data_IF_693075448983
#
_entry.id   IF_693075448983
#
_cell.length_a   1.000
_cell.length_b   1.000
_cell.length_c   1.000
_cell.angle_alpha   90.00
_cell.angle_beta   90.00
_cell.angle_gamma   90.00
#
_symmetry.space_group_name_H-M   'P 1'
#
loop_
_entity.id
_entity.type
_entity.pdbx_description
1 polymer ?
#
# COMPACT_ATOMS: atom_id res chain seq x y z
N UNK A 1 16.85 -37.38 17.48
CA UNK A 1 16.98 -36.50 16.31
C UNK A 1 15.23 -36.26 16.03
N UNK A 2 14.96 -34.71 15.59
CA UNK A 2 14.04 -34.23 15.00
C UNK A 2 13.95 -32.48 15.55
N UNK A 3 14.48 -32.18 16.34
CA UNK A 3 14.84 -30.41 16.34
C UNK A 3 15.67 -29.82 16.56
N UNK A 4 16.43 -29.86 15.70
CA UNK A 4 17.46 -28.46 15.24
C UNK A 4 17.28 -27.92 14.48
N UNK A 5 16.18 -28.18 13.57
CA UNK A 5 15.62 -27.11 12.49
C UNK A 5 15.42 -26.32 12.18
N UNK A 6 14.32 -26.09 13.54
CA UNK A 6 13.32 -24.70 13.43
C UNK A 6 14.30 -23.34 14.01
N UNK A 7 15.35 -23.74 14.19
CA UNK A 7 15.75 -22.43 14.60
C UNK A 7 17.06 -21.67 13.78
N UNK A 8 17.08 -22.05 12.25
CA UNK A 8 18.35 -21.44 11.63
C UNK A 8 17.46 -20.17 10.59
N UNK A 9 15.87 -19.72 10.40
CA UNK A 9 15.70 -18.90 10.40
C UNK A 9 15.21 -17.21 10.89
N UNK A 10 15.88 -17.06 12.25
CA UNK A 10 15.87 -15.62 13.27
C UNK A 10 17.22 -15.28 13.03
N UNK A 11 17.98 -15.61 12.32
CA UNK A 11 19.33 -14.75 12.46
C UNK A 11 19.70 -14.25 10.72
N UNK A 12 18.83 -13.39 10.23
CA UNK A 12 19.59 -12.68 8.82
C UNK A 12 20.04 -11.40 9.82
N UNK A 13 21.41 -11.56 9.99
CA UNK A 13 22.50 -10.63 10.55
C UNK A 13 21.90 -9.48 9.42
N UNK A 14 21.29 -8.42 10.51
CA UNK A 14 21.66 -6.98 9.94
C UNK A 14 23.26 -6.57 9.74
N UNK A 15 23.73 -6.43 8.65
CA UNK A 15 25.53 -5.75 8.91
C UNK A 15 24.82 -4.37 9.39
N UNK A 16 25.91 -3.97 10.57
CA UNK A 16 25.57 -2.87 11.32
C UNK A 16 26.46 -1.60 10.52
N UNK A 17 27.02 -1.58 9.16
CA UNK A 17 27.67 -1.29 8.53
C UNK A 17 27.33 0.09 7.66
N UNK A 18 26.05 -0.59 7.24
CA UNK A 18 24.89 0.36 6.68
C UNK A 18 24.40 1.37 6.91
N UNK A 19 24.92 2.74 6.35
CA UNK A 19 24.15 3.76 6.84
C UNK A 19 22.88 4.03 6.84
N UNK A 20 22.07 3.92 7.83
CA UNK A 20 20.52 3.72 7.68
C UNK A 20 20.76 5.47 6.88
N UNK A 21 19.96 5.59 6.04
CA UNK A 21 19.95 6.80 5.68
C UNK A 21 18.51 6.83 6.19
N UNK A 22 18.23 8.31 7.01
CA UNK A 22 17.44 8.83 7.40
C UNK A 22 16.08 9.24 6.13
N UNK A 23 17.17 8.83 5.07
CA UNK A 23 15.76 9.15 3.89
C UNK A 23 15.03 8.19 3.78
N UNK A 24 15.22 6.58 4.03
CA UNK A 24 14.41 5.28 4.70
C UNK A 24 13.15 5.27 5.64
N UNK A 25 13.14 6.25 6.00
CA UNK A 25 11.75 7.12 7.15
C UNK A 25 10.73 6.46 6.16
N UNK A 26 9.87 6.41 6.33
CA UNK A 26 8.60 5.21 5.47
C UNK A 26 7.74 6.44 5.38
N UNK A 27 7.57 7.24 4.31
CA UNK A 27 6.65 7.96 4.39
C UNK A 27 5.37 7.25 3.92
N UNK A 28 4.70 6.38 4.38
CA UNK A 28 3.13 5.59 4.14
C UNK A 28 2.86 5.28 5.14
N UNK A 29 3.27 5.95 6.09
CA UNK A 29 2.21 5.82 7.56
C UNK A 29 1.25 6.65 7.14
N UNK A 30 1.41 8.10 6.83
CA UNK A 30 0.49 9.22 6.35
C UNK A 30 -0.80 8.41 5.77
N UNK A 31 -0.02 7.86 4.72
CA UNK A 31 -1.10 7.47 3.27
C UNK A 31 -1.90 6.29 4.20
N UNK A 32 -1.43 5.93 4.89
CA UNK A 32 -2.61 4.31 5.57
C UNK A 32 -3.40 5.35 6.60
N UNK A 33 -3.07 6.37 6.94
CA UNK A 33 -4.31 7.35 7.90
C UNK A 33 -5.35 7.65 6.99
N UNK A 34 -4.85 8.30 5.60
CA UNK A 34 -5.28 9.03 4.72
C UNK A 34 -6.92 7.98 4.44
N UNK A 35 -6.44 6.31 4.21
CA UNK A 35 -7.53 5.74 3.78
C UNK A 35 -8.05 5.19 4.68
N UNK A 36 -7.65 5.06 5.70
CA UNK A 36 -8.78 5.06 7.10
C UNK A 36 -9.71 6.00 7.55
N UNK A 37 -8.92 7.60 7.22
CA UNK A 37 -9.95 8.73 7.11
C UNK A 37 -11.03 8.49 6.11
N UNK A 38 -10.80 8.58 5.04
CA UNK A 38 -11.87 8.50 3.86
C UNK A 38 -12.65 7.06 4.35
N UNK A 39 -12.35 6.12 4.45
CA UNK A 39 -13.59 4.98 5.19
C UNK A 39 -14.41 5.38 6.03
N UNK A 40 -13.87 5.53 7.19
CA UNK A 40 -14.56 6.76 8.31
C UNK A 40 -15.57 7.75 7.70
N UNK A 41 -15.15 8.40 7.28
CA UNK A 41 -16.19 9.73 6.63
C UNK A 41 -17.06 8.74 5.64
N UNK A 42 -16.92 7.79 4.85
CA UNK A 42 -18.08 7.09 3.85
C UNK A 42 -18.63 6.32 4.99
N UNK A 43 -18.37 5.65 5.63
CA UNK A 43 -19.63 5.41 6.98
C UNK A 43 -20.42 6.69 7.65
N UNK A 44 -19.70 7.68 7.58
CA UNK A 44 -20.39 8.86 8.35
C UNK A 44 -21.78 9.33 7.23
N UNK A 45 -21.23 9.36 6.40
CA UNK A 45 -22.04 9.44 4.63
C UNK A 45 -23.25 8.43 4.55
N UNK A 46 -23.20 7.19 4.54
CA UNK A 46 -23.78 5.55 4.83
C UNK A 46 -25.06 6.57 6.12
N UNK A 47 -24.05 6.61 7.22
CA UNK A 47 -25.16 6.89 8.24
C UNK A 47 -26.01 7.75 8.42
N UNK A 48 -25.21 9.23 7.73
CA UNK A 48 -26.15 10.34 7.09
C UNK A 48 -27.41 9.96 6.33
N UNK A 49 -26.86 9.36 5.16
CA UNK A 49 -28.10 8.73 4.48
C UNK A 49 -29.24 8.48 4.88
N UNK A 50 -28.90 6.90 5.86
CA UNK A 50 -30.22 6.48 6.56
C UNK A 50 -30.90 7.40 7.34
N UNK A 51 -30.11 8.35 7.64
CA UNK A 51 -30.91 9.16 9.07
C UNK A 51 -32.01 10.15 7.76
N UNK A 52 -31.49 10.76 6.86
CA UNK A 52 -31.70 11.50 5.89
C UNK A 52 -33.13 10.85 5.49
N UNK A 53 -32.95 9.23 5.22
CA UNK A 53 -34.09 8.47 4.54
C UNK A 53 -35.65 8.58 5.60
N UNK A 54 -34.66 8.09 7.08
CA UNK A 54 -35.81 8.21 8.04
C UNK A 54 -36.99 9.51 8.59
N UNK A 55 -35.89 10.91 8.49
CA UNK A 55 -36.34 12.20 9.11
C UNK A 55 -37.19 12.64 7.36
N UNK A 56 -36.65 12.22 6.37
CA UNK A 56 -37.52 12.49 5.54
C UNK A 56 -39.09 12.12 5.37
N UNK A 57 -39.09 10.73 5.40
CA UNK A 57 -40.25 9.46 5.61
C UNK A 57 -41.06 10.36 6.34
N UNK A 58 -40.53 10.71 7.52
CA UNK A 58 -41.20 11.10 9.00
C UNK A 58 -41.85 12.41 8.66
N UNK A 59 -40.69 13.27 8.04
CA UNK A 59 -41.30 15.13 7.91
C UNK A 59 -42.54 15.42 6.93
N UNK A 60 -42.28 14.41 5.29
CA UNK A 60 -43.22 14.81 4.43
C UNK A 60 -43.73 13.14 3.76
N UNK A 61 -43.05 12.18 4.07
CA UNK A 61 -44.10 10.88 4.10
C UNK A 61 -43.94 10.63 2.32
N UNK A 62 -45.05 10.15 1.51
CA UNK A 62 -44.95 9.64 0.39
C UNK A 62 -44.46 11.03 -0.77
N UNK A 63 -44.57 12.52 -0.44
CA UNK A 63 -44.45 13.47 -1.06
C UNK A 63 -42.96 13.95 -1.26
N UNK A 64 -41.99 12.97 -0.15
CA UNK A 64 -40.91 12.99 -0.45
C UNK A 64 -39.85 12.69 -1.20
N UNK A 65 -40.88 11.40 -1.70
CA UNK A 65 -40.14 10.62 -2.98
C UNK A 65 -38.90 10.60 -3.90
N UNK A 66 -39.59 11.71 -4.87
CA UNK A 66 -39.04 12.12 -5.37
C UNK A 66 -37.48 13.05 -5.40
N UNK A 67 -37.71 13.89 -3.86
CA UNK A 67 -36.50 14.08 -3.50
C UNK A 67 -35.37 13.28 -2.95
N UNK A 68 -36.15 12.33 -1.69
CA UNK A 68 -35.14 11.31 -1.58
C UNK A 68 -34.17 10.58 -2.43
N UNK A 69 -35.08 10.06 -3.79
CA UNK A 69 -34.50 9.59 -4.66
C UNK A 69 -33.55 10.02 -5.22
N UNK A 70 -33.33 11.24 -5.27
CA UNK A 70 -32.08 12.36 -5.92
C UNK A 70 -31.34 12.62 -4.76
N UNK A 71 -31.16 12.38 -3.29
CA UNK A 71 -30.30 12.53 -2.29
C UNK A 71 -29.44 11.33 -2.14
N UNK A 72 -30.82 10.55 -1.81
CA UNK A 72 -30.07 8.99 -2.00
C UNK A 72 -29.21 8.60 -3.13
N UNK A 73 -29.35 9.16 -4.18
CA UNK A 73 -28.31 8.86 -5.38
C UNK A 73 -26.49 9.18 -5.14
N UNK A 74 -27.30 10.38 -4.72
CA UNK A 74 -25.87 11.15 -4.47
C UNK A 74 -24.74 10.92 -3.30
N UNK A 75 -25.34 10.91 -1.82
CA UNK A 75 -25.24 10.15 -1.19
C UNK A 75 -24.37 8.48 -1.47
N UNK A 76 -25.20 7.96 -2.10
CA UNK A 76 -24.41 6.36 -2.55
C UNK A 76 -23.64 6.71 -3.05
N UNK A 77 -23.12 7.16 -4.46
CA UNK A 77 -22.08 7.54 -5.30
C UNK A 77 -20.94 7.98 -5.04
N UNK A 78 -21.34 9.50 -3.47
CA UNK A 78 -19.89 9.88 -2.70
C UNK A 78 -19.29 8.80 -1.74
N UNK A 79 -20.60 8.22 -1.31
CA UNK A 79 -20.10 7.20 -0.34
C UNK A 79 -19.20 6.06 -0.86
N UNK A 80 -19.61 5.15 -2.16
CA UNK A 80 -18.97 4.35 -3.12
C UNK A 80 -17.87 5.02 -3.60
N UNK A 81 -17.50 6.31 -4.14
CA UNK A 81 -16.31 6.75 -4.67
C UNK A 81 -15.13 7.19 -2.92
N UNK A 82 -15.92 7.69 -2.07
CA UNK A 82 -15.21 7.86 -0.88
C UNK A 82 -14.35 6.52 -0.26
N UNK A 83 -15.21 5.51 -0.78
CA UNK A 83 -14.95 4.05 0.12
C UNK A 83 -13.59 3.47 -0.97
N UNK A 84 -14.09 3.36 -2.18
CA UNK A 84 -13.35 2.91 -3.29
C UNK A 84 -11.87 4.42 -3.04
N UNK A 85 -11.80 5.31 -3.03
CA UNK A 85 -10.55 6.19 -2.96
C UNK A 85 -10.06 5.50 -1.39
N UNK A 86 -10.72 5.37 -0.36
CA UNK A 86 -9.60 4.94 0.77
C UNK A 86 -9.13 3.76 0.14
N UNK A 87 -9.78 2.16 -0.36
CA UNK A 87 -9.34 1.36 -0.63
C UNK A 87 -8.20 0.95 -2.05
N UNK A 88 -8.04 2.21 -2.81
CA UNK A 88 -7.23 2.74 -4.08
C UNK A 88 -5.79 3.00 -3.02
N UNK A 89 -6.33 3.82 -2.21
CA UNK A 89 -5.07 4.27 -1.38
C UNK A 89 -4.33 3.18 -0.53
N UNK A 90 -4.86 2.53 -0.44
CA UNK A 90 -3.96 0.86 0.46
C UNK A 90 -3.36 0.18 -0.48
N UNK A 91 -4.36 0.17 -1.68
CA UNK A 91 -3.30 -0.52 -2.70
C UNK A 91 -2.32 0.24 -3.60
N UNK A 92 -2.31 1.59 -3.26
CA UNK A 92 -0.95 2.35 -3.53
C UNK A 92 0.19 2.04 -2.43
N UNK A 93 -0.23 1.98 -1.37
CA UNK A 93 0.97 1.32 -0.27
C UNK A 93 1.51 0.29 -1.00
N UNK A 94 1.03 -0.99 -1.19
CA UNK A 94 0.97 -2.76 -1.48
C UNK A 94 2.08 -2.30 -2.75
N UNK A 95 1.94 -1.12 -4.29
CA UNK A 95 2.81 -0.87 -5.43
C UNK A 95 3.65 -0.30 -4.75
N UNK A 96 4.18 0.53 -3.69
CA UNK A 96 4.98 1.57 -3.15
C UNK A 96 6.00 0.47 -2.85
N UNK A 97 5.80 -0.87 -2.09
CA UNK A 97 6.74 -1.67 -1.47
C UNK A 97 6.94 -2.54 -2.49
N UNK A 98 6.53 -2.72 -3.73
CA UNK A 98 6.80 -3.34 -4.63
C UNK A 98 7.73 -2.89 -5.92
N UNK A 99 7.22 -1.88 -6.31
CA UNK A 99 8.88 -0.53 -6.59
C UNK A 99 9.72 -0.72 -5.96
N UNK A 100 10.03 -0.70 -4.60
CA UNK A 100 11.02 -0.76 -4.17
C UNK A 100 11.68 -2.32 -3.81
N UNK A 101 11.03 -3.35 -3.76
CA UNK A 101 11.67 -4.48 -3.90
C UNK A 101 12.54 -4.96 -5.31
N UNK A 102 11.74 -4.20 -6.24
CA UNK A 102 12.18 -4.21 -7.86
C UNK A 102 13.58 -3.54 -7.99
N UNK A 103 13.39 -2.52 -8.02
CA UNK A 103 14.45 -1.71 -7.55
C UNK A 103 15.99 -2.20 -6.58
N UNK A 104 15.60 -2.72 -5.63
CA UNK A 104 16.08 -3.39 -4.85
C UNK A 104 16.76 -4.74 -5.93
N UNK A 105 16.48 -5.62 -6.14
CA UNK A 105 16.69 -6.79 -7.37
C UNK A 105 17.22 -6.53 -8.70
N UNK A 106 16.80 -5.32 -9.26
CA UNK A 106 17.35 -5.22 -10.51
C UNK A 106 19.19 -4.32 -10.15
N UNK A 107 19.34 -3.68 -9.22
CA UNK A 107 20.40 -3.01 -8.41
C UNK A 107 21.34 -4.47 -8.16
N UNK A 108 20.67 -5.61 -7.23
CA UNK A 108 21.54 -6.59 -7.35
C UNK A 108 21.90 -7.16 -9.00
N UNK A 109 20.81 -7.39 -9.65
CA UNK A 109 21.42 -7.58 -11.19
C UNK A 109 22.36 -6.76 -11.91
N UNK A 110 22.30 -5.73 -11.69
CA UNK A 110 23.13 -4.83 -12.08
C UNK A 110 24.37 -4.98 -11.67
N UNK A 111 24.70 -4.68 -10.13
CA UNK A 111 26.34 -5.08 -9.51
C UNK A 111 26.79 -6.76 -10.25
N UNK A 112 25.27 -7.80 -10.42
CA UNK A 112 26.40 -9.20 -10.08
C UNK A 112 26.95 -8.99 -11.93
N UNK A 113 25.98 -8.13 -12.99
CA UNK A 113 26.53 -8.65 -14.41
C UNK A 113 27.93 -7.19 -14.23
N UNK A 114 28.20 -6.57 -13.40
CA UNK A 114 29.76 -5.95 -13.25
C UNK A 114 30.73 -6.86 -12.72
N UNK A 115 30.24 -7.58 -11.67
CA UNK A 115 31.48 -8.62 -11.30
C UNK A 115 31.56 -9.67 -12.16
N UNK A 116 30.72 -10.33 -13.19
CA UNK A 116 30.75 -11.23 -13.74
C UNK A 116 31.53 -10.88 -15.16
N UNK A 117 31.16 -9.48 -15.58
CA UNK A 117 31.97 -8.71 -16.54
C UNK A 117 33.78 -8.60 -16.09
N UNK A 118 33.85 -8.08 -15.02
CA UNK A 118 35.10 -7.63 -14.41
C UNK A 118 36.31 -8.98 -14.05
N UNK A 119 35.11 -10.32 -13.28
CA UNK A 119 35.98 -11.26 -13.48
C UNK A 119 36.70 -12.18 -14.83
N UNK A 120 36.05 -11.64 -15.59
CA UNK A 120 36.43 -12.46 -16.72
C UNK A 120 37.49 -11.89 -17.34
N UNK A 121 37.45 -10.50 -17.39
CA UNK A 121 39.05 -10.10 -17.56
C UNK A 121 40.21 -9.85 -16.69
N UNK A 122 40.18 -9.95 -15.76
CA UNK A 122 40.80 -10.34 -14.70
C UNK A 122 41.53 -11.93 -14.72
N UNK A 123 40.77 -13.32 -15.16
CA UNK A 123 41.53 -14.46 -16.04
C UNK A 123 41.80 -14.15 -16.93
N UNK A 124 42.07 -13.79 -17.89
CA UNK A 124 42.88 -13.44 -19.45
C UNK A 124 43.76 -12.91 -19.15
N UNK A 125 44.39 -12.45 -18.37
CA UNK A 125 45.45 -11.29 -18.16
C UNK A 125 46.49 -12.35 -17.56
N UNK A 126 46.34 -13.64 -17.31
CA UNK A 126 47.20 -14.50 -16.02
C UNK A 126 47.42 -15.82 -16.80
N UNK A 127 47.38 -15.48 -18.31
CA UNK A 127 47.95 -17.08 -19.15
C UNK A 127 49.45 -16.96 -19.11
N UNK A 128 49.81 -17.95 -18.91
CA UNK A 128 51.11 -18.61 -18.48
C UNK A 128 52.51 -18.07 -19.10
N UNK A 129 53.82 -17.56 -18.09
CA UNK A 129 54.80 -17.32 -18.82
C UNK A 129 55.66 -18.86 -18.43
#
# INVERSE_FOLDING_TARGET
MADEHRNAARGAKTDPSMPIRHEDLEPYTGLGYLSKLFKVMAIILLLLLVSEIVTGFMAQGSDAIPTLLGEISRLVVLSGLLWGSGDLALLLIDVGHDVRATRILLGRQAVHQITTVGGERTHTERGPR
#
